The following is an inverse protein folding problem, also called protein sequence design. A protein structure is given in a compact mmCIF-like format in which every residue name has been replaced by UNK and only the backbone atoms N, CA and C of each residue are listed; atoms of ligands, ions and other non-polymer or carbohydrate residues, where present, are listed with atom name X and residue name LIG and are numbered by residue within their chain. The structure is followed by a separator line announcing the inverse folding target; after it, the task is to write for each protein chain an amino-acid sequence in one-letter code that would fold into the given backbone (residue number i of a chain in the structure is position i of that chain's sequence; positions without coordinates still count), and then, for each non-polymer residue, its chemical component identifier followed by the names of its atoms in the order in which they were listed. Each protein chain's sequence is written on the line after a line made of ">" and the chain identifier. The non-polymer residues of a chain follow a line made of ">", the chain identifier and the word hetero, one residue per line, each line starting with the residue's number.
data_IF_911454461669
#
_entry.id   IF_911454461669
#
_cell.length_a   1.000
_cell.length_b   1.000
_cell.length_c   1.000
_cell.angle_alpha   90.00
_cell.angle_beta   90.00
_cell.angle_gamma   90.00
#
_symmetry.space_group_name_H-M   'P 1'
#
loop_
_entity.id
_entity.type
_entity.pdbx_description
1 polymer ?
#
# COMPACT_ATOMS: atom_id res chain seq x y z
N UNK A 1 8.36 5.70 -0.65
CA UNK A 1 7.63 5.11 1.45
C UNK A 1 8.25 3.44 0.94
N UNK A 2 8.68 3.34 2.11
CA UNK A 2 8.76 1.98 3.09
C UNK A 2 7.13 0.90 3.38
N UNK A 3 7.39 -0.07 3.52
CA UNK A 3 6.40 -1.07 4.02
C UNK A 3 5.72 -0.21 5.48
N UNK A 4 6.70 0.22 5.81
CA UNK A 4 6.20 0.67 7.47
C UNK A 4 5.26 2.46 7.23
N UNK A 5 6.16 2.74 6.10
CA UNK A 5 5.29 4.09 6.02
C UNK A 5 3.67 3.93 5.21
N UNK A 6 3.43 3.34 4.48
CA UNK A 6 1.83 2.87 3.74
C UNK A 6 1.22 2.40 4.36
N UNK A 7 1.92 1.43 5.87
CA UNK A 7 0.83 0.94 6.99
C UNK A 7 0.41 2.45 8.12
N UNK A 8 1.32 3.25 8.42
CA UNK A 8 1.32 4.31 8.95
C UNK A 8 0.06 5.25 8.35
N UNK A 9 0.50 5.60 7.15
CA UNK A 9 -0.42 6.51 6.37
C UNK A 9 -1.88 6.00 6.08
N UNK A 10 -2.08 4.36 5.89
CA UNK A 10 -3.47 3.75 5.48
C UNK A 10 -4.19 3.52 7.33
N UNK A 11 -3.37 4.23 8.43
CA UNK A 11 -3.49 3.15 10.16
C UNK A 11 -4.03 1.87 10.39
N UNK A 12 -3.12 0.73 9.33
CA UNK A 12 -3.56 -0.56 8.94
C UNK A 12 -1.64 -1.05 9.80
N UNK A 13 -2.55 -2.46 10.49
CA UNK A 13 -1.44 -3.34 10.64
C UNK A 13 -0.68 -4.02 9.48
N UNK A 14 0.42 -4.55 9.97
CA UNK A 14 1.01 -5.65 8.95
C UNK A 14 0.49 -6.82 8.68
N UNK A 15 -0.54 -7.57 9.31
CA UNK A 15 -1.12 -8.38 8.91
C UNK A 15 -2.59 -8.02 8.17
N UNK A 16 -2.81 -6.78 8.30
CA UNK A 16 -4.20 -6.42 7.30
C UNK A 16 -3.42 -6.28 5.88
N UNK A 17 -2.21 -5.63 5.73
CA UNK A 17 -1.57 -5.02 4.67
C UNK A 17 -1.03 -6.84 3.56
N UNK A 18 -0.72 -7.89 4.27
CA UNK A 18 -0.42 -9.12 3.67
C UNK A 18 -2.06 -10.12 4.07
N UNK A 19 -2.88 -9.61 4.50
CA UNK A 19 -4.50 -10.23 4.23
C UNK A 19 -4.55 -9.59 2.50
N UNK A 20 -4.32 -8.36 2.57
CA UNK A 20 -5.12 -7.67 1.19
C UNK A 20 -4.09 -8.08 0.13
N UNK A 21 -2.93 -8.09 0.46
CA UNK A 21 -1.79 -8.94 -0.58
C UNK A 21 -2.04 -10.77 -1.06
N UNK A 22 -2.21 -10.92 -0.27
CA UNK A 22 -3.12 -12.34 -0.22
C UNK A 22 -4.42 -12.34 -1.26
N UNK A 23 -5.23 -11.55 -1.09
CA UNK A 23 -6.45 -10.97 -1.66
C UNK A 23 -6.02 -10.52 -3.10
N UNK A 24 -4.89 -10.13 -3.17
CA UNK A 24 -4.78 -8.95 -4.85
C UNK A 24 -5.53 -7.73 -4.54
N UNK A 25 -5.72 -7.20 -3.32
CA UNK A 25 -6.42 -6.04 -3.00
C UNK A 25 -5.10 -4.90 -2.19
N UNK A 26 -3.87 -5.38 -2.16
CA UNK A 26 -2.81 -4.70 -1.76
C UNK A 26 -2.08 -3.31 -2.76
N UNK A 27 -2.09 -2.58 -2.62
CA UNK A 27 -1.23 -1.09 -3.56
C UNK A 27 0.19 -2.02 -3.77
N UNK A 28 0.40 -1.11 -5.29
CA UNK A 28 1.70 -2.06 -5.69
C UNK A 28 3.14 -1.74 -5.27
N UNK A 29 3.01 -3.08 -5.01
CA UNK A 29 4.47 -3.09 -4.43
C UNK A 29 5.60 -3.39 -5.34
N UNK A 30 6.51 -2.77 -5.11
CA UNK A 30 7.87 -2.87 -6.23
C UNK A 30 8.75 -3.80 -5.26
N UNK A 31 9.21 -5.12 -6.02
CA UNK A 31 10.44 -6.02 -4.79
C UNK A 31 11.14 -5.18 -5.66
N UNK A 32 12.47 -4.65 -4.83
CA UNK A 32 13.89 -4.22 -5.18
C UNK A 32 14.50 -5.37 -5.24
N UNK A 33 15.93 -5.67 -6.10
CA UNK A 33 17.01 -6.67 -5.91
C UNK A 33 16.88 -6.86 -4.75
N UNK A 34 17.63 -5.60 -3.94
CA UNK A 34 18.03 -5.83 -2.44
C UNK A 34 16.67 -6.50 -1.45
N UNK A 35 15.84 -7.15 -1.72
CA UNK A 35 15.08 -7.82 -1.39
C UNK A 35 13.98 -7.01 -0.71
N UNK A 36 14.01 -5.61 -0.49
CA UNK A 36 12.66 -4.70 0.13
C UNK A 36 12.00 -4.19 -0.63
N UNK A 37 10.88 -4.51 -0.35
CA UNK A 37 9.19 -3.92 -0.64
C UNK A 37 9.07 -2.51 -0.51
N UNK A 38 9.49 -1.96 -1.67
CA UNK A 38 9.19 -0.64 -2.27
C UNK A 38 7.59 -0.37 -2.77
N UNK A 39 7.38 1.10 -2.10
CA UNK A 39 5.87 1.50 -2.48
C UNK A 39 5.83 2.74 -2.93
N UNK A 40 5.89 3.27 -4.14
CA UNK A 40 5.04 4.97 -4.52
C UNK A 40 4.14 5.08 -4.31
N UNK A 41 4.43 6.76 -3.78
CA UNK A 41 3.14 7.23 -2.97
C UNK A 41 1.96 7.39 -4.17
N UNK A 42 2.47 7.77 -5.42
CA UNK A 42 1.16 7.10 -6.28
C UNK A 42 0.59 6.37 -6.73
N UNK A 43 1.24 5.05 -6.42
CA UNK A 43 0.54 3.67 -6.58
C UNK A 43 -0.14 3.28 -5.33
N UNK A 44 -0.21 4.11 -4.06
CA UNK A 44 -0.68 4.08 -3.32
C UNK A 44 -2.19 4.99 -3.47
N UNK A 45 -1.89 6.19 -3.90
CA UNK A 45 -3.11 6.56 -4.33
C UNK A 45 -4.06 6.92 -5.45
N UNK A 46 -3.48 6.34 -6.15
CA UNK A 46 -4.11 5.49 -7.24
C UNK A 46 -4.97 3.89 -7.11
N UNK A 47 -4.70 3.42 -6.10
CA UNK A 47 -5.15 2.22 -5.75
C UNK A 47 -6.14 3.25 -4.53
N UNK A 48 -6.44 3.85 -3.77
CA UNK A 48 -7.24 4.53 -3.05
C UNK A 48 -8.45 5.26 -4.45
N UNK A 49 -7.73 5.60 -5.38
CA UNK A 49 -8.53 6.38 -6.05
C UNK A 49 -9.53 5.35 -6.85
N UNK A 50 -8.67 4.24 -7.30
CA UNK A 50 -9.67 2.91 -7.96
C UNK A 50 -10.77 2.19 -7.02
N UNK A 51 -10.82 2.41 -5.60
CA UNK A 51 -11.16 1.93 -4.97
C UNK A 51 -12.58 2.70 -4.08
N UNK A 52 -12.41 3.78 -4.17
CA UNK A 52 -13.62 5.15 -4.88
C UNK A 52 -13.58 5.71 -2.51
N UNK A 53 -12.23 5.85 -2.01
CA UNK A 53 -12.56 6.49 -1.03
C UNK A 53 -11.87 7.99 -1.58
N UNK A 54 -12.41 9.07 -1.56
CA UNK A 54 -12.16 9.87 -2.23
C UNK A 54 -11.94 10.61 -0.86
N UNK A 55 -10.33 10.94 -0.77
CA UNK A 55 -9.86 11.99 0.69
C UNK A 55 -10.03 12.71 0.93
N UNK A 56 -11.37 12.96 1.62
CA UNK A 56 -11.40 14.34 2.25
C UNK A 56 -10.66 15.43 2.39
N UNK A 57 -11.48 15.90 0.98
CA UNK A 57 -11.06 17.97 1.38
C UNK A 57 -11.58 18.77 2.09
#
# INVERSE_FOLDING_TARGET
>A
MKLSEVLAYLDIDRATFYRWRAKGQAPRCIRQPSGQLRFRPADVEAWLAARGEEPLC
#
